data_IF_216942386399
#
_entry.id   IF_216942386399
#
_cell.length_a   1.000
_cell.length_b   1.000
_cell.length_c   1.000
_cell.angle_alpha   90.00
_cell.angle_beta   90.00
_cell.angle_gamma   90.00
#
_symmetry.space_group_name_H-M   'P 1'
#
loop_
_entity.id
_entity.type
_entity.pdbx_description
1 polymer ?
#
# COMPACT_ATOMS: atom_id res chain seq x y z
N UNK A 1 26.75 6.12 -32.35
CA UNK A 1 27.50 5.43 -31.41
C UNK A 1 27.76 6.52 -29.97
N UNK A 2 28.12 7.67 -30.05
CA UNK A 2 27.97 8.44 -28.57
C UNK A 2 26.56 8.24 -27.81
N UNK A 3 25.38 8.05 -28.93
CA UNK A 3 24.09 7.77 -27.82
C UNK A 3 23.80 5.97 -27.59
N UNK A 4 24.53 5.20 -27.65
CA UNK A 4 24.42 3.95 -27.17
C UNK A 4 25.94 3.88 -25.83
N UNK A 5 26.90 4.46 -26.23
CA UNK A 5 27.65 4.92 -25.22
C UNK A 5 26.90 5.53 -23.65
N UNK A 6 25.79 6.82 -23.77
CA UNK A 6 25.27 7.48 -23.14
C UNK A 6 24.58 6.24 -22.15
N UNK A 7 23.84 5.42 -23.16
CA UNK A 7 22.67 4.25 -22.22
C UNK A 7 23.62 3.28 -21.82
N UNK A 8 24.88 2.86 -21.74
CA UNK A 8 25.94 1.94 -21.38
C UNK A 8 26.37 2.51 -19.88
N UNK A 9 26.62 4.00 -20.12
CA UNK A 9 27.06 5.12 -18.71
C UNK A 9 25.66 4.85 -18.08
N UNK A 10 24.78 5.35 -18.31
CA UNK A 10 23.14 5.10 -17.82
C UNK A 10 23.32 3.43 -17.36
N UNK A 11 23.34 2.67 -17.56
CA UNK A 11 23.34 1.42 -17.20
C UNK A 11 24.28 0.74 -16.02
N UNK A 12 25.39 1.49 -16.29
CA UNK A 12 26.53 1.36 -15.06
C UNK A 12 26.04 1.98 -14.09
N UNK A 13 25.61 3.21 -14.34
CA UNK A 13 25.52 4.37 -12.65
C UNK A 13 23.74 3.30 -12.10
N UNK A 14 23.33 2.81 -12.89
CA UNK A 14 21.76 2.48 -12.17
C UNK A 14 21.94 0.79 -11.87
N UNK A 15 23.40 0.14 -12.54
CA UNK A 15 23.21 -1.27 -11.43
C UNK A 15 24.09 -0.85 -10.71
N UNK A 16 24.79 0.29 -10.06
CA UNK A 16 25.30 0.25 -8.82
C UNK A 16 24.17 0.71 -8.03
N UNK A 17 23.58 1.86 -8.35
CA UNK A 17 22.31 2.14 -7.63
C UNK A 17 21.29 1.14 -7.30
N UNK A 18 20.81 0.11 -8.20
CA UNK A 18 20.72 -1.67 -7.52
C UNK A 18 21.28 -2.31 -6.79
N UNK A 19 22.35 -2.27 -6.71
CA UNK A 19 23.24 -3.00 -5.76
C UNK A 19 22.77 -1.96 -4.71
N UNK A 20 23.01 -0.49 -4.09
CA UNK A 20 23.09 -0.07 -3.19
C UNK A 20 21.63 -0.18 -2.25
N UNK A 21 20.56 -0.69 -2.94
CA UNK A 21 19.32 -0.93 -2.95
C UNK A 21 19.23 -2.18 -2.99
N UNK A 22 20.04 -3.04 -2.92
CA UNK A 22 19.95 -4.55 -2.59
C UNK A 22 20.63 -4.82 -1.23
N UNK A 23 21.43 -3.88 -0.94
CA UNK A 23 22.19 -4.00 0.34
C UNK A 23 21.34 -3.41 0.99
N UNK A 24 20.08 -3.00 1.17
CA UNK A 24 19.24 -2.46 1.85
C UNK A 24 18.16 -3.20 1.81
N UNK A 25 18.13 -4.29 1.62
CA UNK A 25 17.18 -5.76 1.24
C UNK A 25 15.52 -4.99 0.82
N UNK A 26 14.97 -6.31 2.00
CA UNK A 26 13.79 -5.99 1.79
C UNK A 26 13.52 -5.38 3.49
N UNK A 27 14.20 -4.62 4.19
CA UNK A 27 14.19 -3.45 5.47
C UNK A 27 12.99 -2.44 5.13
N UNK A 28 12.97 -2.05 3.99
CA UNK A 28 12.56 -0.69 3.08
C UNK A 28 10.84 -1.08 3.29
N UNK A 29 10.64 -2.27 3.16
CA UNK A 29 9.12 -2.76 2.59
C UNK A 29 8.84 -3.70 3.87
N UNK A 30 9.87 -4.37 4.68
CA UNK A 30 9.47 -4.42 6.21
C UNK A 30 8.75 -3.35 6.87
N UNK A 31 9.23 -1.69 7.14
CA UNK A 31 9.14 -1.05 7.47
C UNK A 31 7.61 -0.31 6.82
N UNK A 32 7.67 -0.41 5.73
CA UNK A 32 6.16 0.05 5.28
C UNK A 32 4.74 -0.61 5.64
N UNK A 33 5.26 -2.17 5.98
CA UNK A 33 4.45 -3.16 6.10
C UNK A 33 4.04 -2.91 7.62
N UNK A 34 4.85 -2.21 8.84
CA UNK A 34 4.75 -2.24 9.94
C UNK A 34 4.03 -1.03 10.30
N UNK A 35 4.40 -0.22 9.30
CA UNK A 35 4.06 1.24 9.66
C UNK A 35 1.95 1.63 9.07
N UNK A 36 1.99 0.60 8.20
CA UNK A 36 0.29 0.23 7.90
C UNK A 36 0.04 -0.78 8.87
N UNK A 37 0.35 -1.52 9.32
CA UNK A 37 -0.20 -2.36 10.30
C UNK A 37 -0.07 -1.56 11.65
N UNK A 38 0.73 -0.36 11.99
CA UNK A 38 0.32 0.27 13.16
C UNK A 38 -0.34 1.22 13.36
N UNK A 39 -0.58 1.71 12.43
CA UNK A 39 -1.68 3.29 11.44
C UNK A 39 -3.05 2.39 11.71
N UNK A 40 -3.22 1.08 11.21
CA UNK A 40 -4.49 0.41 11.18
C UNK A 40 -4.58 0.11 12.65
N UNK A 41 -3.62 -0.44 13.89
CA UNK A 41 -4.32 -0.48 14.61
C UNK A 41 -4.60 0.55 15.86
N UNK A 42 -4.03 1.72 15.48
CA UNK A 42 -3.99 3.00 16.04
C UNK A 42 -5.25 3.56 15.35
N UNK A 43 -5.66 3.28 14.46
CA UNK A 43 -6.99 3.83 13.54
C UNK A 43 -8.16 3.14 14.55
N UNK A 44 -7.61 1.62 14.52
CA UNK A 44 -8.86 0.97 15.24
C UNK A 44 -9.14 1.68 16.39
N UNK A 45 -8.57 1.57 17.50
CA UNK A 45 -8.12 2.04 18.70
C UNK A 45 -8.98 3.36 18.91
N UNK A 46 -8.62 4.45 17.71
CA UNK A 46 -9.47 5.58 17.81
C UNK A 46 -11.33 5.71 17.53
N UNK A 47 -11.73 4.78 16.53
CA UNK A 47 -12.78 4.25 16.42
C UNK A 47 -13.41 3.80 17.78
N UNK A 48 -12.89 3.00 18.10
CA UNK A 48 -13.03 2.35 19.30
C UNK A 48 -13.91 3.40 20.45
N UNK A 49 -12.45 4.06 20.50
CA UNK A 49 -12.81 5.31 21.52
C UNK A 49 -13.75 5.95 21.24
N UNK A 50 -14.06 6.70 20.03
CA UNK A 50 -14.76 7.88 19.46
C UNK A 50 -16.51 6.90 19.76
N UNK A 51 -16.44 5.67 19.36
CA UNK A 51 -18.28 4.81 19.74
C UNK A 51 -17.89 4.87 21.29
N UNK A 52 -17.11 4.64 22.08
CA UNK A 52 -17.30 4.64 23.69
C UNK A 52 -17.38 5.71 24.26
N UNK A 53 -17.12 6.95 23.30
CA UNK A 53 -17.88 8.11 23.82
C UNK A 53 -18.98 8.65 23.31
N UNK A 54 -19.42 8.22 22.31
CA UNK A 54 -21.22 8.64 21.23
C UNK A 54 -22.09 7.59 22.23
N UNK A 55 -21.61 6.34 22.34
CA UNK A 55 -22.52 5.10 22.91
C UNK A 55 -23.38 5.47 24.41
N UNK A 56 -22.85 6.18 25.56
CA UNK A 56 -23.70 6.65 26.11
C UNK A 56 -24.52 7.24 26.37
N UNK A 57 -24.44 8.68 25.27
CA UNK A 57 -25.28 9.45 24.86
C UNK A 57 -26.65 8.90 23.80
N UNK A 58 -25.77 7.82 22.96
CA UNK A 58 -26.92 6.82 21.99
C UNK A 58 -28.14 6.00 23.44
N UNK A 59 -27.41 5.34 24.25
CA UNK A 59 -28.09 4.52 25.55
C UNK A 59 -29.23 5.50 26.00
N UNK A 60 -28.58 6.96 26.69
CA UNK A 60 -29.45 7.82 27.46
C UNK A 60 -30.91 8.16 26.56
N UNK A 61 -30.68 8.48 25.52
CA UNK A 61 -31.41 9.18 23.98
C UNK A 61 -32.16 7.74 23.62
N UNK A 62 -31.99 6.31 23.75
CA UNK A 62 -32.78 5.27 23.45
C UNK A 62 -33.34 5.22 25.01
N UNK A 63 -33.05 5.39 25.96
CA UNK A 63 -34.11 5.34 26.84
C UNK A 63 -35.13 6.72 27.52
N UNK A 64 -34.77 7.74 26.67
CA UNK A 64 -35.81 9.06 26.66
C UNK A 64 -37.06 8.62 25.94
N UNK A 65 -36.60 7.77 24.86
CA UNK A 65 -37.57 7.30 23.63
C UNK A 65 -38.37 6.66 24.26
N UNK A 66 -37.79 5.30 24.96
CA UNK A 66 -38.53 4.00 25.53
C UNK A 66 -39.48 5.04 26.93
N UNK A 67 -39.16 6.10 27.39
CA UNK A 67 -40.27 6.58 28.96
C UNK A 67 -41.21 6.63 27.86
N UNK A 68 -41.01 8.11 26.70
CA UNK A 68 -42.11 8.94 25.85
C UNK A 68 -43.07 8.04 25.55
N UNK A 69 -42.61 6.62 24.77
CA UNK A 69 -43.23 5.20 24.23
C UNK A 69 -44.36 4.85 25.59
N UNK A 70 -44.07 4.46 26.65
CA UNK A 70 -44.79 4.46 27.93
C UNK A 70 -45.33 5.01 27.96
N UNK A 71 -45.53 6.82 27.82
CA UNK A 71 -46.21 7.48 28.18
C UNK A 71 -47.15 7.80 28.01
N UNK A 72 -47.11 7.62 26.20
CA UNK A 72 -48.33 7.39 24.83
C UNK A 72 -49.38 5.94 25.23
N UNK A 73 -48.33 4.98 25.40
CA UNK A 73 -49.00 3.59 25.81
C UNK A 73 -50.11 3.82 26.97
N UNK A 74 -49.55 4.41 27.78
CA UNK A 74 -50.52 4.59 29.27
C UNK A 74 -51.63 5.83 29.08
N UNK A 75 -51.25 6.90 27.97
CA UNK A 75 -52.46 7.56 27.43
C UNK A 75 -53.67 6.67 27.03
N UNK A 76 -52.63 5.96 25.61
CA UNK A 76 -53.73 5.17 24.72
C UNK A 76 -54.72 4.34 25.62
N UNK A 77 -54.31 3.92 26.40
CA UNK A 77 -54.70 2.42 27.32
C UNK A 77 -56.24 3.51 28.53
N UNK A 78 -55.74 4.68 28.74
CA UNK A 78 -56.64 5.51 29.71
C UNK A 78 -57.75 6.11 28.74
N UNK A 79 -57.43 6.41 27.38
CA UNK A 79 -58.29 6.43 26.42
C UNK A 79 -59.42 5.19 25.59
N UNK A 80 -58.55 4.25 25.62
CA UNK A 80 -59.13 3.19 25.57
C UNK A 80 -60.52 2.31 25.98
N UNK A 81 -60.51 3.29 27.39
CA UNK A 81 -61.75 3.30 28.58
C UNK A 81 -62.79 3.97 28.60
N UNK A 82 -62.65 5.17 27.54
CA UNK A 82 -63.52 5.83 27.62
C UNK A 82 -63.89 5.76 26.12
N UNK A 83 -63.56 5.39 25.26
CA UNK A 83 -64.39 5.18 23.56
C UNK A 83 -65.02 3.78 23.76
N UNK A 84 -66.42 4.43 23.30
CA UNK A 84 -67.83 3.79 22.70
C UNK A 84 -67.34 3.02 21.21
N UNK A 85 -66.78 3.47 20.72
CA UNK A 85 -67.10 2.95 19.02
C UNK A 85 -66.04 1.79 19.00
N UNK A 86 -66.31 0.59 18.64
CA UNK A 86 -65.60 -0.48 18.08
C UNK A 86 -64.25 -0.13 16.86
N UNK A 87 -64.63 0.75 16.59
CA UNK A 87 -63.33 1.35 15.40
C UNK A 87 -62.45 2.08 16.14
N UNK A 88 -62.64 2.96 16.66
CA UNK A 88 -61.57 3.60 17.58
C UNK A 88 -60.62 2.89 18.88
N UNK A 89 -61.22 1.62 19.54
CA UNK A 89 -60.87 1.31 20.33
C UNK A 89 -59.84 0.28 19.43
N UNK A 90 -60.21 -0.23 18.07
CA UNK A 90 -59.33 -1.19 17.55
C UNK A 90 -58.10 -0.34 17.24
N UNK A 91 -58.00 1.05 16.91
CA UNK A 91 -57.20 1.73 16.29
C UNK A 91 -56.69 2.18 17.84
N UNK A 92 -56.36 2.52 19.15
CA UNK A 92 -56.17 2.57 20.05
C UNK A 92 -55.10 1.02 20.32
N UNK A 93 -55.76 0.33 20.26
CA UNK A 93 -55.15 -1.54 20.51
C UNK A 93 -53.77 -1.24 19.55
N UNK A 94 -54.16 -0.86 18.20
CA UNK A 94 -53.67 -0.90 17.23
C UNK A 94 -51.69 -0.24 17.40
N UNK A 95 -52.27 1.19 18.28
CA UNK A 95 -51.25 1.93 18.76
C UNK A 95 -50.80 1.46 19.79
N UNK A 96 -51.23 1.18 20.98
CA UNK A 96 -50.54 0.54 22.00
C UNK A 96 -49.34 -0.76 21.48
N UNK A 97 -49.67 -1.51 20.25
CA UNK A 97 -49.12 -2.73 20.26
C UNK A 97 -48.16 -2.47 19.91
N UNK A 98 -48.26 -1.14 18.70
CA UNK A 98 -46.90 -0.80 17.82
C UNK A 98 -46.18 0.14 19.19
N UNK A 99 -46.29 0.98 19.79
CA UNK A 99 -45.31 1.31 20.72
C UNK A 99 -44.83 0.04 21.63
N UNK A 100 -45.83 -1.49 22.31
CA UNK A 100 -45.37 -2.00 22.82
C UNK A 100 -43.69 -2.77 21.78
N UNK A 101 -44.20 -2.82 20.75
CA UNK A 101 -42.90 -3.24 19.69
C UNK A 101 -41.86 -2.27 19.70
N UNK A 102 -41.85 -0.84 19.41
CA UNK A 102 -40.74 -0.20 19.70
C UNK A 102 -40.00 -0.25 21.00
N UNK A 103 -40.62 -0.19 21.95
CA UNK A 103 -40.21 -0.45 23.12
C UNK A 103 -38.88 -1.65 23.15
N UNK A 104 -39.69 -2.59 22.77
CA UNK A 104 -39.01 -4.11 22.60
C UNK A 104 -37.66 -4.05 21.13
N UNK A 105 -37.66 -3.46 20.60
CA UNK A 105 -36.71 -2.99 19.48
C UNK A 105 -35.79 -2.65 20.05
N UNK A 106 -36.18 -1.03 21.05
CA UNK A 106 -35.17 -0.24 21.60
C UNK A 106 -34.82 -0.73 22.90
N UNK A 107 -35.22 -1.72 23.45
CA UNK A 107 -34.54 -2.06 24.54
C UNK A 107 -33.10 -3.29 24.03
N UNK A 108 -33.74 -3.65 22.99
CA UNK A 108 -32.27 -4.71 22.15
C UNK A 108 -31.45 -3.63 21.69
N UNK A 109 -32.06 -2.72 21.08
CA UNK A 109 -30.78 -2.07 20.42
C UNK A 109 -29.58 -1.60 21.78
N UNK A 110 -30.21 -0.99 22.58
CA UNK A 110 -29.45 -0.40 23.99
C UNK A 110 -29.07 -1.77 24.41
N UNK A 111 -29.20 -3.13 24.83
CA UNK A 111 -28.37 -3.83 24.94
C UNK A 111 -27.19 -4.33 23.88
N UNK A 112 -27.55 -4.75 22.68
CA UNK A 112 -26.37 -4.76 21.50
C UNK A 112 -25.49 -2.95 21.51
N UNK A 113 -25.58 -1.94 21.84
CA UNK A 113 -25.12 -1.17 22.47
C UNK A 113 -23.49 -1.50 23.11
N UNK A 114 -24.48 -1.77 24.55
CA UNK A 114 -23.55 -2.07 25.62
C UNK A 114 -22.83 -3.26 25.67
N UNK A 115 -23.12 -4.52 24.53
CA UNK A 115 -22.10 -5.36 24.87
C UNK A 115 -20.87 -5.02 23.69
N UNK A 116 -21.35 -3.56 21.91
CA UNK A 116 -20.20 -3.26 21.98
C UNK A 116 -19.35 -2.23 22.77
N UNK A 117 -20.02 -1.86 23.08
CA UNK A 117 -19.16 -1.04 23.85
C UNK A 117 -18.20 -1.71 24.90
N UNK A 118 -18.57 -3.18 25.61
CA UNK A 118 -17.81 -4.38 26.36
C UNK A 118 -16.83 -4.42 25.30
N UNK A 119 -16.92 -5.10 24.21
CA UNK A 119 -16.65 -5.63 23.07
C UNK A 119 -14.99 -4.61 22.74
N UNK A 120 -15.76 -3.19 22.73
CA UNK A 120 -14.83 -1.87 22.24
C UNK A 120 -13.67 -1.93 23.36
N UNK A 121 -14.25 -1.81 24.44
CA UNK A 121 -12.87 -1.53 25.60
C UNK A 121 -11.71 -2.99 26.35
N UNK A 122 -12.46 -3.82 25.65
CA UNK A 122 -11.81 -4.96 25.45
C UNK A 122 -10.50 -4.88 24.37
N UNK A 123 -11.01 -4.72 23.11
CA UNK A 123 -10.15 -4.32 22.17
C UNK A 123 -8.86 -3.05 22.02
N UNK A 124 -9.59 -2.04 22.97
CA UNK A 124 -8.46 -1.07 23.24
C UNK A 124 -7.48 -1.40 24.19
N UNK A 125 -7.80 -2.21 25.40
CA UNK A 125 -6.59 -2.62 26.26
C UNK A 125 -6.18 -3.93 25.47
N UNK A 126 -6.51 -4.69 24.67
CA UNK A 126 -5.29 -5.45 24.20
C UNK A 126 -4.61 -4.96 22.97
N UNK A 127 -5.09 -3.87 22.59
CA UNK A 127 -4.36 -3.35 21.24
C UNK A 127 -3.08 -2.25 21.73
N UNK A 128 -3.19 -1.94 23.27
CA UNK A 128 -2.48 -1.19 23.76
C UNK A 128 -0.81 -1.66 23.94
N UNK A 129 -0.42 -3.59 23.88
CA UNK A 129 0.95 -4.00 23.88
C UNK A 129 1.18 -3.98 22.71
N UNK A 130 0.31 -4.28 21.91
CA UNK A 130 0.25 -4.84 20.22
C UNK A 130 0.82 -3.38 19.71
N UNK A 131 0.29 -2.50 20.17
CA UNK A 131 0.72 -0.93 18.97
C UNK A 131 2.25 -0.56 20.10
N UNK A 132 2.78 -0.82 20.97
CA UNK A 132 3.90 -0.96 22.18
C UNK A 132 4.93 -1.92 21.19
N UNK A 133 4.21 -2.92 20.88
CA UNK A 133 4.97 -3.84 20.15
C UNK A 133 5.86 -3.50 18.76
N UNK A 134 4.91 -3.10 18.04
CA UNK A 134 5.20 -2.77 16.71
C UNK A 134 6.09 -1.31 17.21
N UNK A 135 5.56 -0.38 17.46
CA UNK A 135 6.70 0.74 17.97
C UNK A 135 8.22 0.54 17.76
N UNK A 136 8.50 -0.81 18.90
CA UNK A 136 9.65 -0.66 19.07
C UNK A 136 10.15 -1.58 18.07
N UNK A 137 9.55 -2.89 17.57
CA UNK A 137 9.92 -3.65 16.19
C UNK A 137 10.56 -2.29 15.00
N UNK A 138 9.30 -1.61 14.68
CA UNK A 138 10.03 -0.31 13.47
C UNK A 138 10.79 0.57 14.08
N UNK A 139 10.98 0.88 14.91
CA UNK A 139 12.03 1.53 15.72
C UNK A 139 13.84 1.06 15.80
N UNK A 140 13.53 -0.40 15.95
CA UNK A 140 14.66 -1.28 15.57
C UNK A 140 15.11 -1.33 13.98
N UNK A 141 13.68 -1.81 13.75
CA UNK A 141 14.31 -1.50 11.63
C UNK A 141 14.68 -0.82 10.82
N UNK A 142 14.28 0.53 11.61
CA UNK A 142 14.44 2.19 11.13
C UNK A 142 16.08 2.48 11.62
N UNK A 143 15.96 2.13 12.33
CA UNK A 143 17.55 2.40 12.98
C UNK A 143 19.06 1.28 12.25
N UNK A 144 18.45 -0.03 12.20
CA UNK A 144 18.54 -0.47 10.74
C UNK A 144 19.31 -0.23 9.66
N UNK A 145 17.94 0.03 8.88
CA UNK A 145 18.25 1.06 7.22
C UNK A 145 19.10 1.82 7.63
N UNK A 146 18.41 3.30 8.91
CA UNK A 146 19.83 3.96 8.97
C UNK A 146 20.86 3.62 8.96
N UNK A 147 21.48 2.90 9.71
CA UNK A 147 22.56 2.59 9.89
C UNK A 147 23.56 2.16 8.48
N UNK A 148 22.67 0.98 7.45
CA UNK A 148 23.17 0.77 6.29
C UNK A 148 22.83 2.20 5.47
N UNK A 149 22.16 3.11 5.37
CA UNK A 149 21.93 3.99 4.78
C UNK A 149 23.18 5.06 4.65
N UNK A 150 23.19 5.41 6.10
CA UNK A 150 24.29 6.44 6.61
C UNK A 150 25.84 5.99 5.43
N UNK A 151 26.16 4.87 5.14
CA UNK A 151 27.26 4.31 5.13
C UNK A 151 27.40 4.33 3.76
N UNK A 152 26.22 4.52 3.02
CA UNK A 152 25.64 4.55 1.25
C UNK A 152 25.31 5.94 1.14
N UNK A 153 24.87 6.80 1.87
CA UNK A 153 24.27 7.81 1.53
C UNK A 153 24.78 8.88 0.16
N UNK A 154 26.49 9.58 0.43
CA UNK A 154 26.85 10.27 -0.15
C UNK A 154 27.25 9.74 -1.55
N UNK A 155 27.44 8.35 -1.57
CA UNK A 155 27.40 7.42 -2.62
C UNK A 155 26.28 7.37 -3.34
N UNK A 156 25.38 7.22 -3.38
CA UNK A 156 24.44 6.76 -4.11
C UNK A 156 23.61 8.76 -4.51
N UNK A 157 23.76 9.92 -3.57
CA UNK A 157 23.42 10.56 -4.30
C UNK A 157 24.64 11.53 -5.21
N UNK A 158 26.03 11.01 -5.04
CA UNK A 158 26.96 11.64 -6.30
C UNK A 158 26.31 10.53 -7.51
N UNK A 159 26.13 9.57 -7.60
CA UNK A 159 25.39 8.21 -8.53
C UNK A 159 24.01 9.13 -8.97
N UNK A 160 22.86 9.23 -7.92
CA UNK A 160 21.95 10.22 -8.65
C UNK A 160 22.10 11.37 -9.88
N UNK A 161 23.24 11.84 -8.97
CA UNK A 161 23.59 13.44 -9.92
C UNK A 161 24.07 13.20 -11.04
N UNK A 162 24.90 12.31 -10.69
CA UNK A 162 25.82 11.92 -12.31
C UNK A 162 24.43 11.33 -13.46
N UNK A 163 23.86 10.59 -12.71
CA UNK A 163 22.94 9.78 -13.53
C UNK A 163 21.79 10.87 -14.23
N UNK A 164 21.50 11.80 -13.28
CA UNK A 164 20.44 12.97 -13.83
C UNK A 164 21.24 14.11 -15.36
N UNK A 165 22.56 13.86 -15.31
CA UNK A 165 23.26 14.27 -16.09
C UNK A 165 23.19 13.82 -17.39
N UNK A 166 23.81 11.94 -17.44
CA UNK A 166 23.44 11.30 -18.46
C UNK A 166 22.22 11.50 -19.21
N UNK A 167 20.84 11.39 -18.17
CA UNK A 167 19.54 11.59 -18.50
C UNK A 167 18.92 13.01 -19.36
N UNK A 168 19.88 13.73 -19.23
CA UNK A 168 19.65 14.93 -19.80
C UNK A 168 20.06 15.56 -20.89
N UNK A 169 21.05 14.46 -21.28
CA UNK A 169 22.03 14.41 -22.95
C UNK A 169 21.09 13.22 -23.46
N UNK A 170 20.21 12.52 -23.25
CA UNK A 170 19.49 11.28 -23.75
C UNK A 170 18.44 12.12 -24.51
N UNK A 171 18.20 11.27 -25.28
CA UNK A 171 16.95 11.45 -26.32
C UNK A 171 15.79 10.63 -25.48
N UNK A 172 14.27 11.58 -25.49
CA UNK A 172 13.39 10.73 -24.56
C UNK A 172 13.16 9.44 -25.22
N UNK A 173 12.48 9.50 -26.53
CA UNK A 173 12.48 7.96 -27.30
C UNK A 173 13.43 6.69 -27.08
N UNK A 174 14.54 7.44 -26.40
CA UNK A 174 15.70 6.20 -26.47
C UNK A 174 15.53 6.05 -24.96
N UNK A 175 15.22 6.68 -24.06
CA UNK A 175 15.20 6.63 -22.62
C UNK A 175 13.68 5.76 -22.46
N UNK A 176 12.86 6.02 -22.80
CA UNK A 176 11.43 5.19 -22.54
C UNK A 176 11.52 4.12 -22.96
N UNK A 177 12.46 3.96 -24.19
CA UNK A 177 12.56 2.34 -24.27
C UNK A 177 13.57 1.12 -23.45
N UNK A 178 14.73 2.47 -22.96
CA UNK A 178 15.59 1.77 -22.01
C UNK A 178 14.80 1.66 -20.60
N UNK A 179 13.96 2.32 -20.08
CA UNK A 179 13.39 2.49 -18.50
C UNK A 179 12.33 1.10 -18.75
N UNK A 180 11.79 1.17 -20.15
CA UNK A 180 10.73 -0.29 -20.24
C UNK A 180 11.23 -1.34 -20.20
N UNK A 181 12.41 -1.72 -20.84
CA UNK A 181 13.26 -3.10 -21.22
C UNK A 181 13.75 -3.02 -19.46
N UNK A 182 14.19 -1.47 -18.70
CA UNK A 182 15.06 -2.06 -17.36
C UNK A 182 13.83 -2.56 -16.27
N UNK A 183 12.52 -2.38 -16.45
CA UNK A 183 11.47 -2.57 -15.73
C UNK A 183 11.04 -4.08 -15.64
N UNK A 184 11.03 -4.26 -17.03
CA UNK A 184 10.81 -5.98 -17.35
C UNK A 184 11.89 -7.06 -17.43
N UNK A 185 13.26 -7.04 -17.07
CA UNK A 185 14.24 -7.55 -17.46
C UNK A 185 15.42 -7.48 -16.19
N UNK A 186 15.33 -7.12 -15.08
CA UNK A 186 15.79 -7.20 -13.71
C UNK A 186 16.82 -6.17 -14.45
N UNK A 187 16.55 -4.62 -14.30
CA UNK A 187 17.46 -3.92 -14.14
C UNK A 187 18.24 -3.70 -15.59
N UNK A 188 19.01 -5.20 -16.23
CA UNK A 188 19.65 -5.08 -17.61
C UNK A 188 19.06 -5.26 -18.50
N UNK A 189 19.34 -4.00 -19.52
CA UNK A 189 19.17 -3.16 -20.53
C UNK A 189 20.27 -3.73 -22.22
N UNK A 190 21.36 -3.59 -21.68
CA UNK A 190 22.41 -3.53 -22.64
C UNK A 190 23.23 -4.89 -21.96
N UNK A 191 23.25 -5.97 -22.96
CA UNK A 191 24.17 -7.44 -22.88
C UNK A 191 25.45 -7.63 -23.52
N UNK A 192 26.23 -7.95 -23.32
CA UNK A 192 27.81 -8.13 -24.77
C UNK A 192 27.01 -9.72 -25.45
N UNK A 193 27.57 -9.95 -26.43
CA UNK A 193 27.46 -11.02 -27.19
C UNK A 193 28.47 -12.18 -26.84
N UNK A 194 28.03 -12.71 -26.18
CA UNK A 194 28.46 -14.29 -25.42
C UNK A 194 28.28 -15.53 -26.41
N UNK A 195 29.95 -16.03 -26.79
CA UNK A 195 30.22 -17.12 -27.86
C UNK A 195 28.89 -17.56 -28.99
N UNK A 196 28.88 -15.94 -29.65
CA UNK A 196 27.85 -15.98 -30.67
C UNK A 196 26.22 -15.90 -30.53
N UNK A 197 26.15 -16.03 -28.66
CA UNK A 197 24.30 -15.58 -28.32
C UNK A 197 23.97 -14.41 -27.09
N UNK A 198 23.05 -13.88 -27.19
CA UNK A 198 22.75 -12.77 -26.68
C UNK A 198 23.08 -13.01 -24.98
N UNK A 199 23.98 -12.34 -24.20
CA UNK A 199 24.00 -12.30 -22.95
C UNK A 199 22.84 -12.23 -21.87
N UNK A 200 21.89 -11.74 -22.42
CA UNK A 200 20.98 -11.90 -21.31
C UNK A 200 20.16 -12.92 -21.33
N UNK A 201 18.93 -13.54 -22.83
CA UNK A 201 18.36 -14.68 -22.96
C UNK A 201 19.05 -16.19 -23.51
N UNK A 202 20.35 -15.96 -23.48
CA UNK A 202 21.18 -16.73 -24.10
C UNK A 202 21.17 -17.81 -25.53
N UNK A 203 20.14 -17.24 -26.03
CA UNK A 203 19.62 -17.32 -27.46
C UNK A 203 20.96 -17.12 -28.91
N UNK A 204 20.70 -18.10 -29.11
CA UNK A 204 21.72 -18.04 -30.45
C UNK A 204 21.41 -16.78 -31.23
N UNK A 205 22.41 -15.45 -31.84
CA UNK A 205 21.76 -14.52 -32.74
C UNK A 205 22.46 -15.30 -34.18
N UNK A 206 22.03 -14.95 -35.25
CA UNK A 206 22.39 -15.49 -36.59
C UNK A 206 23.92 -14.53 -36.89
N UNK A 207 24.81 -15.22 -37.29
CA UNK A 207 25.84 -14.86 -37.86
C UNK A 207 26.27 -13.76 -38.76
N UNK A 208 25.48 -13.42 -39.38
CA UNK A 208 25.06 -12.28 -39.97
C UNK A 208 25.21 -10.83 -39.20
N UNK A 209 24.49 -11.09 -38.21
CA UNK A 209 24.15 -10.25 -37.18
C UNK A 209 25.14 -10.00 -36.03
N UNK A 210 25.86 -11.03 -35.83
CA UNK A 210 27.20 -10.93 -34.97
C UNK A 210 28.04 -10.31 -35.39
N UNK A 211 28.47 -10.36 -36.77
CA UNK A 211 29.16 -9.41 -37.58
C UNK A 211 28.65 -8.13 -37.29
N UNK A 212 27.31 -7.42 -37.67
CA UNK A 212 26.83 -6.24 -37.24
C UNK A 212 27.28 -6.19 -36.45
N UNK A 213 26.67 -6.54 -34.75
CA UNK A 213 26.99 -6.17 -33.57
C UNK A 213 28.53 -6.15 -33.78
N UNK A 214 29.67 -6.44 -34.16
CA UNK A 214 30.87 -6.45 -33.63
C UNK A 214 31.53 -4.94 -34.61
N UNK A 215 31.17 -5.06 -35.56
CA UNK A 215 31.29 -3.55 -36.48
C UNK A 215 30.11 -2.56 -36.00
N UNK A 216 29.52 -2.26 -34.53
CA UNK A 216 28.84 -1.91 -34.51
C UNK A 216 28.36 -0.39 -35.17
N UNK A 217 27.76 -1.13 -35.81
CA UNK A 217 27.43 0.20 -37.21
C UNK A 217 25.72 0.97 -36.71
N UNK A 218 24.76 -0.08 -36.27
CA UNK A 218 23.63 0.53 -35.81
C UNK A 218 23.01 -0.27 -34.13
N UNK A 219 21.94 0.79 -33.90
CA UNK A 219 21.68 -0.42 -32.39
C UNK A 219 21.16 -1.36 -32.54
N UNK A 220 21.40 -2.59 -31.98
CA UNK A 220 21.19 -4.05 -32.35
C UNK A 220 19.93 -4.13 -30.79
N UNK A 221 18.83 -4.98 -31.35
CA UNK A 221 18.03 -5.62 -30.38
C UNK A 221 17.79 -7.15 -30.25
N UNK A 222 17.63 -7.58 -29.10
CA UNK A 222 17.71 -9.45 -29.52
C UNK A 222 15.92 -9.04 -29.66
N UNK A 223 15.91 -10.33 -30.45
CA UNK A 223 14.55 -10.36 -30.88
C UNK A 223 13.55 -11.12 -29.86
N UNK A 224 14.03 -11.62 -29.11
CA UNK A 224 13.65 -12.91 -27.75
C UNK A 224 13.29 -12.41 -26.62
N UNK A 225 14.33 -10.96 -26.35
CA UNK A 225 14.39 -10.51 -25.12
C UNK A 225 14.31 -9.00 -24.50
N UNK A 226 14.13 -8.69 -26.48
CA UNK A 226 14.66 -7.11 -26.48
C UNK A 226 15.62 -6.10 -25.76
N UNK A 227 16.48 -6.85 -25.09
CA UNK A 227 17.72 -6.10 -24.64
C UNK A 227 18.85 -5.57 -26.26
N UNK A 228 19.55 -4.57 -25.71
CA UNK A 228 20.43 -3.81 -26.44
C UNK A 228 21.58 -4.88 -26.22
N UNK A 229 22.25 -5.51 -27.76
CA UNK A 229 23.43 -6.15 -27.72
C UNK A 229 24.05 -5.38 -28.56
N UNK A 230 25.48 -5.45 -27.67
CA UNK A 230 26.43 -4.51 -28.30
C UNK A 230 27.60 -6.14 -28.10
N UNK A 231 29.18 -4.93 -28.92
CA UNK A 231 30.22 -5.91 -28.38
C UNK A 231 31.04 -5.87 -27.94
N UNK A 232 31.50 -6.95 -26.72
CA UNK A 232 32.71 -7.55 -25.38
C UNK A 232 33.62 -5.84 -25.10
N UNK A 233 34.24 -6.07 -26.75
CA UNK A 233 35.00 -4.24 -27.17
C UNK A 233 34.56 -3.43 -26.25
N UNK A 234 33.17 -2.84 -27.52
CA UNK A 234 32.51 -1.98 -27.09
C UNK A 234 31.94 -1.65 -25.52
N UNK A 235 31.56 -2.64 -24.80
CA UNK A 235 31.15 -2.61 -23.34
C UNK A 235 31.94 -2.66 -22.69
N UNK A 236 33.10 -3.15 -22.69
CA UNK A 236 34.44 -3.16 -21.87
C UNK A 236 35.18 -1.87 -22.18
N UNK A 237 35.07 -1.15 -23.14
CA UNK A 237 35.84 0.44 -22.61
C UNK A 237 34.72 1.80 -22.35
N UNK A 238 33.61 1.19 -21.64
CA UNK A 238 32.80 1.69 -21.17
C UNK A 238 32.84 2.08 -19.46
N UNK A 239 32.71 0.33 -19.51
CA UNK A 239 32.31 -0.82 -18.38
C UNK A 239 32.99 -0.57 -17.25
N UNK A 240 34.76 -1.06 -17.80
CA UNK A 240 36.03 -1.73 -17.42
C UNK A 240 36.77 -0.43 -17.17
N UNK A 241 36.32 1.23 -17.60
CA UNK A 241 37.18 2.32 -17.16
C UNK A 241 35.95 2.47 -16.36
#
# INVERSE_FOLDING_TARGET
MEKLQLLVQLQKLDLQLDELKFLRGDLPEQIEDLEAELEGAETGVRQAEKFLKEADHQVDFLKGEIEQSKSRVSKYKSQQFEVRNNREYDALTKEIDAQGRFVEETEKKIADTLAQKETSKTTIEASGPKIEGLKNELAERRKQLEEITRDTKDEERVIIAERKKIVEKCEKKMLDQYERIRGARDGKVIVTLKRGACGGCWKVIPLQRQAEIKKAVKVFHCEHCGRIVVSEDFYNKIFGA
#
